data_IF_607974161283
#
_entry.id   IF_607974161283
#
_cell.length_a   1.000
_cell.length_b   1.000
_cell.length_c   1.000
_cell.angle_alpha   90.00
_cell.angle_beta   90.00
_cell.angle_gamma   90.00
#
_symmetry.space_group_name_H-M   'P 1'
#
loop_
_entity.id
_entity.type
_entity.pdbx_description
1 polymer ?
#
# COMPACT_ATOMS: atom_id res chain seq x y z
N UNK A 1 -9.28 -7.86 7.50
CA UNK A 1 -8.59 -8.48 5.87
C UNK A 1 -7.96 -6.82 5.67
N UNK A 2 -6.94 -6.54 5.62
CA UNK A 2 -6.28 -5.59 5.15
C UNK A 2 -5.65 -5.79 3.52
N UNK A 3 -5.84 -4.61 2.40
CA UNK A 3 -5.56 -4.47 1.57
C UNK A 3 -4.40 -3.71 0.83
N UNK A 4 -3.65 -4.04 -0.09
CA UNK A 4 -2.60 -2.89 -0.75
C UNK A 4 -2.45 -3.10 -1.63
N UNK A 5 -3.05 -2.13 -2.42
CA UNK A 5 -3.57 -1.27 -3.98
C UNK A 5 -2.58 -0.68 -4.57
N UNK A 6 -1.81 -1.29 -5.73
CA UNK A 6 -1.23 -0.78 -6.12
C UNK A 6 -1.61 0.10 -7.35
N UNK A 7 -1.45 1.55 -7.64
CA UNK A 7 -1.91 2.15 -8.51
C UNK A 7 -1.12 1.91 -10.37
N UNK A 8 -1.54 1.63 -11.00
CA UNK A 8 -1.09 1.56 -12.26
C UNK A 8 -1.40 2.67 -13.32
N UNK A 9 -0.54 2.86 -14.61
CA UNK A 9 -1.47 3.19 -15.37
C UNK A 9 -2.81 3.27 -16.12
N UNK A 10 -2.90 1.53 -16.10
CA UNK A 10 -4.20 0.62 -16.77
C UNK A 10 -5.38 0.48 -15.38
N UNK A 11 -5.01 0.58 -14.20
CA UNK A 11 -5.99 0.70 -13.17
C UNK A 11 -5.28 0.53 -12.28
N UNK A 12 -5.97 -0.71 -11.03
CA UNK A 12 -5.24 -1.23 -9.98
C UNK A 12 -4.81 -2.35 -9.74
N UNK A 13 -4.17 -2.94 -9.06
CA UNK A 13 -3.74 -4.49 -8.89
C UNK A 13 -3.75 -4.51 -7.23
N UNK A 14 -4.84 -5.20 -6.81
CA UNK A 14 -4.75 -5.76 -5.48
C UNK A 14 -4.61 -6.42 -4.42
N UNK A 15 -3.76 -6.20 -3.09
CA UNK A 15 -3.10 -7.27 -3.04
C UNK A 15 -3.72 -7.58 -1.14
N UNK A 16 -4.30 -8.50 -1.02
CA UNK A 16 -5.23 -8.81 0.39
C UNK A 16 -4.09 -9.26 0.92
N UNK A 17 -4.09 -9.02 2.52
CA UNK A 17 -3.24 -9.70 3.36
C UNK A 17 -4.30 -10.23 4.76
N UNK A 18 -3.76 -10.93 5.49
CA UNK A 18 -4.30 -11.21 6.94
C UNK A 18 -3.39 -10.71 7.71
N UNK A 19 -3.67 -9.83 8.39
CA UNK A 19 -2.68 -9.14 9.64
C UNK A 19 -2.23 -10.11 10.81
N UNK A 20 -3.17 -11.10 11.05
CA UNK A 20 -3.12 -12.11 11.95
C UNK A 20 -2.20 -13.41 11.64
N UNK A 21 -2.00 -13.15 10.25
CA UNK A 21 -1.04 -14.33 9.85
C UNK A 21 0.38 -13.38 9.57
N UNK A 22 1.14 -14.36 10.34
CA UNK A 22 2.43 -13.63 10.79
C UNK A 22 2.93 -13.43 8.89
N UNK A 23 2.73 -14.86 8.24
CA UNK A 23 3.52 -14.85 6.75
C UNK A 23 2.96 -14.15 6.16
N UNK A 24 1.40 -14.10 5.86
CA UNK A 24 1.01 -13.02 4.67
C UNK A 24 1.28 -11.74 4.93
N UNK A 25 1.56 -11.14 6.54
CA UNK A 25 2.01 -9.68 7.08
C UNK A 25 3.44 -9.64 6.63
N UNK A 26 4.26 -10.48 7.20
CA UNK A 26 5.71 -10.25 6.79
C UNK A 26 5.94 -10.07 4.44
N UNK A 27 5.26 -11.05 4.19
CA UNK A 27 5.11 -10.62 2.28
C UNK A 27 4.21 -9.07 2.14
N UNK A 28 3.67 -8.55 3.07
CA UNK A 28 2.82 -7.20 2.40
C UNK A 28 4.13 -6.62 3.31
N UNK A 29 4.82 -6.09 4.29
CA UNK A 29 5.87 -5.29 4.93
C UNK A 29 6.62 -5.87 3.39
N UNK A 30 7.58 -6.67 3.35
CA UNK A 30 8.16 -6.81 2.39
C UNK A 30 7.91 -6.10 0.66
N UNK A 31 6.74 -6.18 -0.03
CA UNK A 31 5.68 -5.30 -0.63
C UNK A 31 6.06 -3.81 -0.54
N UNK A 32 5.87 -3.17 1.01
CA UNK A 32 5.56 -2.08 1.32
C UNK A 32 6.69 -1.38 1.13
N UNK A 33 7.62 -2.29 1.68
CA UNK A 33 9.52 -1.60 1.23
C UNK A 33 9.71 -1.83 -0.26
N UNK A 34 9.63 -2.77 -0.66
CA UNK A 34 9.94 -2.93 -2.38
C UNK A 34 9.23 -1.72 -3.45
N UNK A 35 7.92 -1.24 -2.80
CA UNK A 35 7.13 -0.14 -3.47
C UNK A 35 7.94 0.99 -3.47
N UNK A 36 8.14 1.43 -1.77
CA UNK A 36 8.49 2.55 -1.53
C UNK A 36 9.81 2.52 -2.07
N UNK A 37 10.30 1.33 -1.75
CA UNK A 37 12.35 1.92 -2.56
C UNK A 37 12.39 2.18 -3.87
N UNK A 38 10.96 1.38 -4.40
CA UNK A 38 10.86 1.74 -6.34
C UNK A 38 10.57 2.87 -7.05
N UNK A 39 10.12 4.41 -5.63
CA UNK A 39 9.85 5.35 -5.52
C UNK A 39 8.26 5.56 -5.66
N UNK A 40 7.72 4.60 -4.60
CA UNK A 40 6.10 4.90 -5.27
C UNK A 40 5.82 5.14 -3.70
N UNK A 41 4.48 6.48 -3.75
CA UNK A 41 4.32 6.75 -2.32
C UNK A 41 3.21 6.05 -1.94
N UNK A 42 3.06 5.75 -0.85
CA UNK A 42 2.20 5.37 -0.16
C UNK A 42 1.28 5.89 1.02
N UNK A 43 0.02 5.22 0.69
CA UNK A 43 -0.89 6.26 1.86
C UNK A 43 -1.76 5.12 1.96
N UNK A 44 -2.01 5.34 3.55
CA UNK A 44 -3.38 5.00 4.02
C UNK A 44 -4.78 5.88 3.52
N UNK A 45 -5.28 4.76 3.36
CA UNK A 45 -6.93 5.21 3.51
C UNK A 45 -7.63 5.01 4.81
N UNK A 46 -8.60 5.53 5.07
CA UNK A 46 -9.43 5.51 6.16
C UNK A 46 -10.30 4.99 6.04
N UNK A 47 -11.28 4.67 7.24
CA UNK A 47 -12.95 4.10 6.74
C UNK A 47 -13.54 5.52 5.87
N UNK A 48 -13.18 6.76 6.26
CA UNK A 48 -14.05 8.07 5.78
C UNK A 48 -13.52 8.45 4.56
N UNK A 49 -12.98 7.55 3.65
CA UNK A 49 -12.05 7.54 2.77
C UNK A 49 -10.59 8.82 2.47
N UNK A 50 -10.89 9.47 3.41
CA UNK A 50 -9.25 10.33 3.57
C UNK A 50 -7.62 9.55 3.53
N UNK A 51 -7.65 10.26 2.38
CA UNK A 51 -5.97 9.74 2.30
C UNK A 51 -4.68 10.30 3.02
N UNK A 52 -4.00 9.76 3.70
CA UNK A 52 -2.79 10.18 4.67
C UNK A 52 -1.97 9.03 4.18
N UNK A 53 -0.33 10.53 3.22
CA UNK A 53 0.23 9.48 3.09
C UNK A 53 1.64 8.99 4.66
N UNK A 54 2.13 7.50 4.05
CA UNK A 54 2.99 7.13 4.82
C UNK A 54 4.33 6.75 4.77
N UNK A 55 4.96 6.46 5.73
CA UNK A 55 6.10 6.34 4.97
C UNK A 55 6.68 5.42 6.10
N UNK A 56 5.96 4.77 6.98
CA UNK A 56 6.16 3.09 7.90
C UNK A 56 5.10 2.28 7.38
N UNK A 57 5.06 1.03 7.33
CA UNK A 57 3.94 -0.24 7.18
C UNK A 57 3.29 -0.15 8.61
N UNK A 58 1.85 0.15 8.57
CA UNK A 58 1.28 -0.33 8.81
C UNK A 58 0.33 -1.53 8.87
N UNK A 59 0.21 -2.55 9.63
CA UNK A 59 -0.28 -3.51 9.10
C UNK A 59 -1.76 -3.75 10.01
N UNK A 60 -2.05 -2.51 10.45
CA UNK A 60 -4.01 -1.86 10.75
C UNK A 60 -4.64 -1.52 9.98
N UNK A 61 -3.65 -0.61 8.85
CA UNK A 61 -4.05 0.23 7.81
C UNK A 61 -5.28 -0.55 7.27
N UNK A 62 -6.70 -0.98 6.54
CA UNK A 62 -7.75 -1.15 6.17
C UNK A 62 -7.06 -1.02 4.66
N UNK A 63 -6.86 -0.21 3.85
CA UNK A 63 -6.67 -0.25 3.07
C UNK A 63 -4.81 1.24 2.42
N UNK A 64 -4.35 0.99 2.26
CA UNK A 64 -2.71 1.09 1.75
C UNK A 64 -2.79 1.42 0.55
N UNK A 65 -2.63 2.51 0.01
CA UNK A 65 -2.59 2.89 -1.58
C UNK A 65 -0.95 3.27 -1.89
N UNK A 66 -1.09 2.45 -2.95
CA UNK A 66 0.91 2.52 -3.60
C UNK A 66 0.57 3.58 -4.92
N UNK A 67 0.95 5.22 -4.95
CA UNK A 67 0.49 6.01 -6.47
C UNK A 67 2.86 6.33 -6.83
N UNK A 68 2.44 5.72 -7.99
CA UNK A 68 3.64 6.00 -8.33
C UNK A 68 4.20 7.38 -8.76
N UNK A 69 5.32 7.41 -9.00
CA UNK A 69 6.12 8.91 -9.44
C UNK A 69 5.62 9.31 -10.32
N UNK A 70 4.86 10.24 -10.08
CA UNK A 70 4.05 11.68 -11.05
C UNK A 70 5.51 11.80 -11.75
N UNK A 71 6.11 11.64 -12.83
CA UNK A 71 6.94 12.59 -13.62
C UNK A 71 6.34 13.13 -14.88
N UNK A 72 5.72 14.61 -13.84
CA UNK A 72 5.43 15.59 -14.53
C UNK A 72 6.68 16.15 -15.60
N UNK A 73 5.65 15.91 -17.48
CA UNK A 73 6.13 16.32 -18.45
C UNK A 73 6.55 17.92 -18.53
#
# INVERSE_FOLDING_TARGET
MATQIVMDHTGDTRHHFDATDTKNLLKAEERFKKLTGSGFTAAVRDASGKVTVTRAFDPNAEETLFFPRLVGG
#
